data_IF_562795869493
#
_entry.id   IF_562795869493
#
_cell.length_a   1.000
_cell.length_b   1.000
_cell.length_c   1.000
_cell.angle_alpha   90.00
_cell.angle_beta   90.00
_cell.angle_gamma   90.00
#
_symmetry.space_group_name_H-M   'P 1'
#
loop_
_entity.id
_entity.type
_entity.pdbx_description
1 polymer ?
#
# COMPACT_ATOMS: atom_id res chain seq x y z
N UNK A 1 -6.07 -31.75 -11.13
CA UNK A 1 -6.93 -31.40 -10.04
C UNK A 1 -7.17 -30.07 -9.64
N UNK A 2 -8.34 -28.88 -9.68
CA UNK A 2 -8.22 -27.90 -9.11
C UNK A 2 -8.46 -27.79 -7.73
N UNK A 3 -7.52 -27.22 -7.09
CA UNK A 3 -7.51 -26.73 -6.19
C UNK A 3 -8.93 -25.88 -5.60
N UNK A 4 -10.45 -26.21 -5.58
CA UNK A 4 -11.49 -25.89 -5.12
C UNK A 4 -11.46 -26.14 -3.37
N UNK A 5 -10.92 -24.60 -2.94
CA UNK A 5 -10.85 -24.14 -1.25
C UNK A 5 -12.77 -24.98 -0.96
N UNK A 6 -12.24 -25.10 0.47
CA UNK A 6 -13.59 -25.48 0.76
C UNK A 6 -14.74 -24.27 0.92
N UNK A 7 -15.91 -24.87 0.52
CA UNK A 7 -16.83 -24.15 1.10
C UNK A 7 -17.50 -23.88 2.34
N UNK A 8 -17.24 -22.83 3.11
CA UNK A 8 -17.17 -22.83 4.17
C UNK A 8 -15.96 -21.44 4.90
N UNK A 9 -14.93 -20.93 4.72
CA UNK A 9 -14.42 -20.04 5.18
C UNK A 9 -15.02 -19.07 5.28
N UNK A 10 -16.41 -19.28 5.40
CA UNK A 10 -16.60 -17.93 6.63
C UNK A 10 -16.08 -17.56 7.83
N UNK A 11 -14.80 -17.39 7.44
CA UNK A 11 -14.05 -16.89 8.77
C UNK A 11 -14.44 -15.83 8.92
N UNK A 12 -15.29 -15.24 10.05
CA UNK A 12 -14.81 -14.25 11.09
C UNK A 12 -13.37 -14.62 10.96
N UNK A 13 -12.87 -13.97 10.73
CA UNK A 13 -11.54 -13.95 10.97
C UNK A 13 -10.74 -14.01 12.24
N UNK A 14 -11.32 -15.07 12.80
CA UNK A 14 -10.28 -14.90 14.60
C UNK A 14 -8.98 -14.95 14.84
N UNK A 15 -8.44 -14.85 13.44
CA UNK A 15 -7.07 -14.67 13.38
C UNK A 15 -6.39 -13.36 13.19
N UNK A 16 -7.37 -12.40 12.62
CA UNK A 16 -6.97 -10.78 12.85
C UNK A 16 -6.41 -10.55 14.40
N UNK A 17 -5.68 -10.08 14.81
CA UNK A 17 -5.37 -9.65 15.60
C UNK A 17 -5.85 -8.27 15.80
N UNK A 18 -6.94 -7.57 14.78
CA UNK A 18 -7.08 -6.44 15.34
C UNK A 18 -8.99 -6.27 15.23
N UNK A 19 -9.23 -5.45 16.12
CA UNK A 19 -10.81 -5.18 16.49
C UNK A 19 -11.68 -4.70 15.19
N UNK A 20 -12.30 -5.49 15.08
CA UNK A 20 -13.85 -5.01 14.00
C UNK A 20 -14.05 -3.32 13.55
N UNK A 21 -13.66 -2.61 14.99
CA UNK A 21 -13.67 -1.24 15.22
C UNK A 21 -12.41 -0.67 14.53
N UNK A 22 -11.42 -1.06 14.90
CA UNK A 22 -9.70 -1.16 14.45
C UNK A 22 -10.16 -1.02 12.79
N UNK A 23 -10.65 -2.33 12.22
CA UNK A 23 -10.80 -2.41 10.90
C UNK A 23 -11.06 -1.34 9.61
N UNK A 24 -12.31 -0.81 10.90
CA UNK A 24 -13.36 -0.36 10.01
C UNK A 24 -12.90 1.23 10.38
N UNK A 25 -12.17 1.67 11.31
CA UNK A 25 -11.38 2.63 11.53
C UNK A 25 -11.01 3.43 9.92
N UNK A 26 -11.36 4.93 9.89
CA UNK A 26 -10.85 5.46 8.66
C UNK A 26 -9.57 5.87 8.65
N UNK A 27 -8.89 5.54 7.68
CA UNK A 27 -6.99 5.64 7.70
C UNK A 27 -7.40 7.52 7.54
N UNK A 28 -6.63 7.76 8.01
CA UNK A 28 -6.16 9.69 8.54
C UNK A 28 -5.81 9.87 7.34
N UNK A 29 -6.42 11.17 6.85
CA UNK A 29 -6.00 11.91 5.40
C UNK A 29 -4.28 11.57 5.29
N UNK A 30 -3.73 12.02 6.09
CA UNK A 30 -2.05 12.04 6.36
C UNK A 30 -1.46 10.83 6.10
N UNK A 31 -2.34 9.42 6.53
CA UNK A 31 -1.81 7.97 6.06
C UNK A 31 -2.45 7.74 4.24
N UNK A 32 -2.95 8.74 3.80
CA UNK A 32 -3.33 8.40 2.46
C UNK A 32 -2.26 7.91 1.75
N UNK A 33 -2.51 7.30 0.50
CA UNK A 33 -1.58 6.44 -0.04
C UNK A 33 -0.22 7.57 -0.56
N UNK A 34 0.47 7.22 -1.02
CA UNK A 34 1.94 8.11 -1.06
C UNK A 34 1.48 8.31 -3.16
N UNK A 35 2.25 9.49 -2.94
CA UNK A 35 2.56 9.84 -4.30
C UNK A 35 2.96 8.90 -5.29
N UNK A 36 2.21 8.51 -6.88
CA UNK A 36 2.43 7.16 -7.22
C UNK A 36 4.29 7.54 -7.77
N UNK A 37 5.14 7.01 -6.92
CA UNK A 37 6.41 7.41 -7.35
C UNK A 37 7.32 6.02 -8.40
N UNK A 38 7.82 6.58 -9.67
CA UNK A 38 8.42 5.97 -10.73
C UNK A 38 9.46 4.83 -9.96
N UNK A 39 9.40 3.72 -10.38
CA UNK A 39 10.35 2.45 -10.08
C UNK A 39 11.92 2.78 -11.14
N UNK A 40 13.18 3.66 -10.24
CA UNK A 40 14.59 3.37 -10.99
C UNK A 40 14.39 2.24 -11.71
N UNK A 41 15.03 2.01 -13.13
CA UNK A 41 14.92 0.86 -13.88
C UNK A 41 16.70 0.62 -13.85
N UNK A 42 17.55 1.29 -13.04
CA UNK A 42 19.06 1.03 -13.08
C UNK A 42 19.64 1.90 -14.08
N UNK A 43 19.20 1.95 -15.50
CA UNK A 43 19.55 2.38 -17.13
C UNK A 43 19.73 4.29 -16.91
N UNK A 44 18.67 4.87 -16.39
CA UNK A 44 18.30 6.20 -15.64
C UNK A 44 19.84 6.88 -14.64
N UNK A 45 20.21 8.47 -14.49
CA UNK A 45 20.82 8.46 -13.82
C UNK A 45 20.27 8.56 -12.61
N UNK A 46 21.04 8.44 -11.71
CA UNK A 46 20.47 8.23 -10.21
C UNK A 46 20.27 9.62 -9.38
N UNK A 47 21.16 9.98 -9.83
CA UNK A 47 20.64 11.61 -9.00
C UNK A 47 19.61 12.59 -9.31
N UNK A 48 19.46 12.19 -11.04
CA UNK A 48 18.26 12.66 -11.56
C UNK A 48 17.19 11.94 -11.15
N UNK A 49 17.25 10.60 -10.91
CA UNK A 49 15.97 9.95 -9.94
C UNK A 49 15.44 10.37 -8.72
N UNK A 50 16.50 10.84 -8.41
CA UNK A 50 16.34 11.38 -6.71
C UNK A 50 16.02 12.49 -6.75
N UNK A 51 15.90 13.74 -7.81
CA UNK A 51 15.49 14.92 -7.91
C UNK A 51 14.00 14.82 -8.42
N UNK A 52 13.64 13.87 -8.93
CA UNK A 52 12.51 13.10 -9.51
C UNK A 52 11.77 12.66 -8.23
N UNK A 53 12.14 12.15 -7.04
CA UNK A 53 11.53 11.42 -6.21
C UNK A 53 11.39 12.90 -5.32
N UNK A 54 12.03 13.77 -4.88
CA UNK A 54 11.95 14.82 -3.96
C UNK A 54 10.85 16.03 -4.79
N UNK A 55 10.55 16.36 -6.07
CA UNK A 55 9.88 17.25 -6.66
C UNK A 55 8.18 16.79 -6.41
N UNK A 56 8.32 15.31 -6.71
CA UNK A 56 7.31 14.70 -6.73
C UNK A 56 6.44 14.63 -4.83
N UNK A 57 7.22 14.63 -4.14
CA UNK A 57 7.32 14.85 -2.39
C UNK A 57 6.75 16.03 -2.34
N UNK A 58 7.62 17.32 -3.04
CA UNK A 58 7.47 18.62 -2.65
C UNK A 58 6.68 19.07 -3.20
N UNK A 59 5.78 18.26 -4.20
CA UNK A 59 4.55 19.10 -4.83
C UNK A 59 3.23 18.33 -3.44
N UNK A 60 3.64 17.82 -2.33
CA UNK A 60 2.49 17.63 -1.64
C UNK A 60 2.54 18.32 -0.27
N UNK A 61 3.76 19.06 0.09
CA UNK A 61 3.90 20.43 1.52
C UNK A 61 2.52 21.30 1.42
#
# INVERSE_FOLDING_TARGET
>A
PPHHSPPGSDEEDSRCPLSKEIMRAPIPPVFEKPPQLGTYDGQTDSDEHIDNVNAILDFRM
#
